data_IF_351310623677
#
_entry.id   IF_351310623677
#
_cell.length_a   1.000
_cell.length_b   1.000
_cell.length_c   1.000
_cell.angle_alpha   90.00
_cell.angle_beta   90.00
_cell.angle_gamma   90.00
#
_symmetry.space_group_name_H-M   'P 1'
#
loop_
_entity.id
_entity.type
_entity.pdbx_description
1 polymer ?
#
# COMPACT_ATOMS: atom_id res chain seq x y z
N UNK A 1 -8.46 -9.64 -68.33
CA UNK A 1 -8.95 -9.65 -66.87
C UNK A 1 -7.65 -9.26 -65.61
N UNK A 2 -8.10 -8.49 -64.85
CA UNK A 2 -7.65 -7.67 -64.21
C UNK A 2 -7.66 -7.94 -62.80
N UNK A 3 -7.19 -9.13 -61.78
CA UNK A 3 -7.48 -9.21 -60.54
C UNK A 3 -6.97 -8.23 -59.53
N UNK A 4 -8.45 -7.47 -59.02
CA UNK A 4 -7.69 -7.16 -57.98
C UNK A 4 -7.85 -7.42 -56.60
N UNK A 5 -6.57 -8.08 -56.08
CA UNK A 5 -6.60 -8.90 -54.58
C UNK A 5 -6.69 -7.15 -53.39
N UNK A 6 -8.02 -7.59 -53.02
CA UNK A 6 -8.23 -7.05 -51.64
C UNK A 6 -7.72 -7.50 -50.65
N UNK A 7 -6.09 -6.64 -50.00
CA UNK A 7 -5.89 -6.95 -48.76
C UNK A 7 -6.36 -6.54 -47.33
N UNK A 8 -7.55 -7.14 -47.13
CA UNK A 8 -7.86 -6.59 -45.72
C UNK A 8 -7.22 -6.48 -44.58
N UNK A 9 -6.47 -5.60 -44.26
CA UNK A 9 -5.73 -5.35 -42.99
C UNK A 9 -6.66 -5.28 -41.76
N UNK A 10 -6.72 -6.39 -41.26
CA UNK A 10 -7.38 -6.42 -39.69
C UNK A 10 -6.25 -6.18 -38.71
N UNK A 11 -6.80 -4.46 -38.56
CA UNK A 11 -5.99 -4.03 -37.27
C UNK A 11 -6.43 -4.45 -35.93
N UNK A 12 -5.80 -5.79 -35.72
CA UNK A 12 -6.11 -6.07 -34.37
C UNK A 12 -5.86 -4.39 -33.41
N UNK A 13 -7.13 -4.15 -33.38
CA UNK A 13 -7.04 -3.18 -31.67
C UNK A 13 -6.96 -4.52 -30.71
N UNK A 14 -5.63 -4.21 -29.93
CA UNK A 14 -5.74 -4.24 -28.26
C UNK A 14 -6.51 -3.26 -27.41
N UNK A 15 -7.84 -3.38 -27.62
CA UNK A 15 -8.15 -2.65 -26.50
C UNK A 15 -7.93 -2.81 -25.48
N UNK A 16 -7.18 -2.11 -24.84
CA UNK A 16 -6.74 -1.92 -22.86
C UNK A 16 -7.75 -1.63 -22.48
N UNK A 17 -8.41 -2.51 -21.87
CA UNK A 17 -9.40 -2.30 -20.74
C UNK A 17 -9.19 -1.38 -20.42
N UNK A 18 -9.87 -0.24 -20.02
CA UNK A 18 -9.63 1.16 -20.04
C UNK A 18 -10.94 1.17 -18.98
N UNK A 19 -10.52 1.14 -17.74
CA UNK A 19 -11.45 0.58 -16.37
C UNK A 19 -12.17 2.48 -16.27
N UNK A 20 -13.47 2.87 -17.05
CA UNK A 20 -13.76 3.98 -17.51
C UNK A 20 -14.55 4.77 -15.95
N UNK A 21 -14.48 4.21 -14.99
CA UNK A 21 -14.81 5.04 -13.53
C UNK A 21 -13.77 5.05 -12.24
N UNK A 22 -12.02 4.86 -13.05
CA UNK A 22 -11.33 4.21 -11.92
C UNK A 22 -10.59 5.54 -11.68
N UNK A 23 -9.95 5.75 -10.47
CA UNK A 23 -9.27 6.50 -10.13
C UNK A 23 -8.21 6.58 -10.85
N UNK A 24 -7.68 7.96 -11.07
CA UNK A 24 -6.74 8.86 -12.18
C UNK A 24 -4.96 7.87 -11.83
N UNK A 25 -4.88 7.45 -10.67
CA UNK A 25 -3.90 6.84 -10.24
C UNK A 25 -3.78 4.91 -10.87
N UNK A 26 -5.06 4.64 -11.10
CA UNK A 26 -5.32 3.03 -11.55
C UNK A 26 -5.30 3.57 -13.18
N UNK A 27 -3.82 3.52 -13.63
CA UNK A 27 -3.18 3.08 -14.83
C UNK A 27 -1.95 2.32 -15.07
N UNK A 28 -2.20 1.19 -15.70
CA UNK A 28 -1.16 0.25 -15.46
C UNK A 28 0.15 0.42 -16.61
N UNK A 29 -0.87 1.01 -17.83
CA UNK A 29 0.41 0.97 -18.94
C UNK A 29 1.10 2.56 -18.62
N UNK A 30 0.71 3.54 -17.83
CA UNK A 30 1.56 4.44 -17.13
C UNK A 30 1.86 4.27 -15.81
N UNK A 31 1.54 3.67 -14.88
CA UNK A 31 2.51 3.88 -13.76
C UNK A 31 2.21 2.44 -13.04
N UNK A 32 1.99 1.83 -13.57
CA UNK A 32 1.99 -0.31 -13.16
C UNK A 32 3.33 -0.16 -13.09
N UNK A 33 4.15 0.17 -13.29
CA UNK A 33 6.04 0.08 -12.83
C UNK A 33 5.91 0.40 -11.31
N UNK A 34 4.96 1.78 -10.76
CA UNK A 34 5.19 1.83 -9.42
C UNK A 34 4.47 1.42 -8.94
N UNK A 35 3.57 0.02 -9.10
CA UNK A 35 2.23 -0.56 -8.47
C UNK A 35 2.08 -1.98 -8.46
N UNK A 36 3.26 -2.50 -8.60
CA UNK A 36 3.75 -4.11 -8.19
C UNK A 36 3.67 -4.45 -6.59
N UNK A 37 2.59 -4.79 -6.27
CA UNK A 37 2.02 -5.58 -4.54
C UNK A 37 3.00 -6.20 -4.62
N UNK A 38 3.58 -7.33 -4.81
CA UNK A 38 4.50 -8.02 -5.02
C UNK A 38 5.69 -7.67 -4.22
N UNK A 39 6.66 -6.84 -4.89
CA UNK A 39 7.63 -5.72 -5.14
C UNK A 39 7.73 -5.22 -3.40
N UNK A 40 6.37 -4.89 -3.56
CA UNK A 40 5.91 -3.85 -2.03
C UNK A 40 5.80 -4.27 -1.01
N UNK A 41 5.47 -6.05 -0.88
CA UNK A 41 5.17 -6.96 -0.05
C UNK A 41 6.37 -7.84 0.65
N UNK A 42 7.16 -8.56 -0.64
CA UNK A 42 8.41 -9.31 -0.76
C UNK A 42 9.56 -8.30 -0.21
N UNK A 43 9.61 -8.25 0.98
CA UNK A 43 10.64 -7.51 1.66
C UNK A 43 11.37 -8.29 3.15
N UNK A 44 12.48 -7.91 3.62
CA UNK A 44 13.13 -8.91 4.32
C UNK A 44 12.60 -8.56 5.81
N UNK A 45 12.58 -9.61 6.95
CA UNK A 45 12.28 -9.21 8.20
C UNK A 45 12.83 -8.58 8.96
N UNK A 46 14.19 -7.67 8.53
CA UNK A 46 14.72 -6.88 8.83
C UNK A 46 14.35 -5.15 7.73
N UNK A 47 13.05 -5.08 6.92
CA UNK A 47 12.72 -4.22 6.45
C UNK A 47 10.83 -3.73 7.32
N UNK A 48 11.11 -2.86 8.16
CA UNK A 48 10.03 -1.92 8.87
C UNK A 48 9.38 -0.85 7.68
N UNK A 49 8.18 -0.87 7.80
CA UNK A 49 7.12 0.18 7.49
C UNK A 49 6.12 0.47 8.11
N UNK A 50 6.10 1.51 8.46
CA UNK A 50 5.52 2.42 9.82
C UNK A 50 4.80 3.71 8.43
N UNK A 51 3.21 3.57 9.31
CA UNK A 51 1.71 4.42 8.49
C UNK A 51 2.05 5.64 9.06
N UNK A 52 2.38 6.39 8.74
CA UNK A 52 2.50 7.48 9.29
C UNK A 52 1.66 8.92 9.07
N UNK A 53 0.40 8.65 8.13
CA UNK A 53 -0.78 9.49 7.83
C UNK A 53 -1.43 8.12 7.04
N UNK A 54 -2.56 8.67 7.77
CA UNK A 54 -3.93 7.77 7.16
C UNK A 54 -5.06 9.06 6.94
N UNK A 55 -5.35 8.83 6.10
CA UNK A 55 -7.33 9.74 5.95
C UNK A 55 -8.10 9.25 6.45
N UNK A 56 -8.42 7.82 7.74
CA UNK A 56 -9.00 7.57 8.63
C UNK A 56 -8.22 7.82 9.84
N UNK A 57 -8.69 7.42 11.13
CA UNK A 57 -8.39 7.41 12.29
C UNK A 57 -9.10 5.99 13.38
N UNK A 58 -10.31 5.56 12.50
CA UNK A 58 -11.00 4.38 13.23
C UNK A 58 -10.53 3.16 12.32
N UNK A 59 -10.45 1.73 12.77
CA UNK A 59 -10.03 0.78 11.69
C UNK A 59 -10.54 -0.30 12.95
N UNK A 60 -11.32 -1.48 12.48
CA UNK A 60 -12.30 -2.45 13.02
C UNK A 60 -10.32 -3.29 13.92
N UNK A 61 -9.63 -3.71 12.82
CA UNK A 61 -8.84 -4.30 13.70
C UNK A 61 -7.59 -3.20 14.65
N UNK A 62 -7.26 -1.89 14.26
CA UNK A 62 -6.47 -1.12 15.31
C UNK A 62 -7.31 -0.24 16.67
N UNK A 63 -8.24 -0.67 16.03
CA UNK A 63 -9.65 0.24 17.06
C UNK A 63 -9.52 2.10 16.74
N UNK A 64 -10.10 2.82 17.68
CA UNK A 64 -10.36 4.33 17.45
C UNK A 64 -9.12 5.12 18.04
N UNK A 65 -8.75 5.97 17.15
CA UNK A 65 -7.17 6.75 17.21
C UNK A 65 -6.54 5.91 17.36
N UNK A 66 -6.16 4.99 16.52
CA UNK A 66 -5.04 4.12 16.14
C UNK A 66 -3.21 5.09 15.59
N UNK A 67 -2.26 4.66 16.87
CA UNK A 67 -1.19 5.29 16.20
C UNK A 67 -0.04 4.06 16.28
N UNK A 68 0.89 4.65 15.98
CA UNK A 68 2.49 4.08 15.93
C UNK A 68 2.64 2.73 15.21
N UNK A 69 1.19 2.28 14.17
CA UNK A 69 1.47 1.37 13.49
C UNK A 69 2.20 1.24 12.10
N UNK A 70 3.11 -0.26 12.48
CA UNK A 70 4.01 -0.36 11.89
C UNK A 70 4.01 -2.07 11.46
N UNK A 71 4.52 -2.50 10.44
CA UNK A 71 4.61 -3.57 10.19
C UNK A 71 5.92 -4.60 9.61
N UNK A 72 6.28 -5.58 9.51
CA UNK A 72 7.54 -6.06 8.94
C UNK A 72 6.57 -7.47 8.64
N UNK A 73 7.79 -8.14 7.55
CA UNK A 73 7.22 -9.41 7.14
C UNK A 73 8.11 -10.08 8.09
N UNK A 74 7.42 -11.46 8.33
CA UNK A 74 7.85 -12.42 9.30
C UNK A 74 8.12 -13.29 8.37
N UNK A 75 7.45 -14.38 7.42
CA UNK A 75 7.50 -15.52 6.89
C UNK A 75 6.74 -14.86 4.91
N UNK A 76 7.86 -15.43 3.79
CA UNK A 76 7.24 -15.13 2.90
C UNK A 76 7.24 -16.73 1.45
N UNK A 77 5.76 -16.75 1.33
CA UNK A 77 5.70 -17.81 0.53
C UNK A 77 5.83 -17.57 -0.76
N UNK A 78 7.01 -17.92 -1.48
CA UNK A 78 6.85 -17.19 -3.17
C UNK A 78 6.47 -18.02 -4.15
N UNK A 79 5.96 -19.34 -4.13
CA UNK A 79 4.97 -20.20 -4.40
C UNK A 79 3.63 -19.83 -4.64
N UNK A 80 3.31 -19.41 -3.13
CA UNK A 80 1.65 -19.25 -3.43
C UNK A 80 1.57 -17.85 -2.71
N UNK A 81 2.73 -16.84 -3.34
CA UNK A 81 2.71 -15.35 -3.05
C UNK A 81 1.78 -14.53 -2.01
N UNK A 82 2.43 -15.26 -1.42
CA UNK A 82 1.93 -14.87 0.41
C UNK A 82 2.73 -14.56 1.50
N UNK A 83 2.46 -13.35 2.30
CA UNK A 83 3.36 -12.48 3.61
C UNK A 83 2.65 -12.68 4.64
N UNK A 84 3.28 -13.34 5.59
CA UNK A 84 2.58 -13.54 6.90
C UNK A 84 3.54 -11.65 7.36
N UNK A 85 2.98 -11.02 7.91
CA UNK A 85 2.81 -9.74 8.53
C UNK A 85 3.23 -9.49 9.51
N UNK A 86 3.91 -9.10 10.61
CA UNK A 86 3.65 -8.85 11.93
C UNK A 86 3.65 -7.35 12.05
N UNK A 87 2.24 -6.83 12.49
CA UNK A 87 1.81 -5.36 13.20
C UNK A 87 1.59 -5.33 14.38
N UNK A 88 2.55 -4.10 14.54
CA UNK A 88 2.49 -3.53 15.72
C UNK A 88 2.10 -2.25 15.85
N UNK A 89 1.03 -1.99 16.97
CA UNK A 89 0.23 -0.71 17.12
C UNK A 89 -0.45 -0.28 18.40
N UNK A 90 -0.19 0.96 18.61
CA UNK A 90 -1.01 1.61 19.57
C UNK A 90 -2.39 1.46 19.71
N UNK A 91 -3.34 1.42 20.60
CA UNK A 91 -4.80 1.53 21.02
C UNK A 91 -5.02 2.65 21.47
N UNK A 92 -5.75 4.02 21.11
CA UNK A 92 -5.97 4.99 21.99
C UNK A 92 -6.63 4.80 23.27
N UNK A 93 -7.41 4.26 23.11
CA UNK A 93 -8.93 3.69 24.28
C UNK A 93 -7.94 3.23 25.54
N UNK A 94 -6.80 2.13 25.26
CA UNK A 94 -6.41 1.50 25.92
C UNK A 94 -4.76 1.73 26.76
N UNK A 95 -4.11 3.23 25.60
CA UNK A 95 -2.92 3.17 25.82
C UNK A 95 -1.50 2.10 25.62
N UNK A 96 -2.16 0.89 25.32
CA UNK A 96 -1.20 -0.19 24.69
C UNK A 96 -1.04 -0.55 23.90
N UNK A 97 0.47 -1.56 23.61
CA UNK A 97 0.89 -1.75 22.96
C UNK A 97 0.45 -2.85 22.48
N UNK A 98 -0.20 -3.59 20.87
CA UNK A 98 -0.19 -4.78 20.50
C UNK A 98 0.44 -5.51 19.48
N UNK A 99 -0.05 -6.57 19.24
CA UNK A 99 0.73 -7.57 18.15
C UNK A 99 -0.03 -7.85 17.37
N UNK A 100 -0.50 -8.17 16.30
CA UNK A 100 -1.12 -8.73 15.15
C UNK A 100 -0.50 -9.30 14.09
N UNK A 101 -0.20 -10.64 14.32
CA UNK A 101 -0.12 -11.32 13.01
C UNK A 101 -1.23 -11.98 11.95
N UNK A 102 -1.17 -11.60 10.27
CA UNK A 102 -1.53 -11.60 9.39
C UNK A 102 -0.97 -12.23 8.23
N UNK A 103 -1.85 -13.19 6.97
CA UNK A 103 -1.04 -13.52 6.69
C UNK A 103 -2.07 -13.18 4.82
N UNK A 104 -1.48 -12.20 4.44
CA UNK A 104 -2.21 -11.85 3.04
C UNK A 104 -1.40 -12.40 1.42
N UNK A 105 -1.96 -11.90 0.99
CA UNK A 105 -2.04 -12.14 -0.17
C UNK A 105 -1.85 -11.36 -1.51
N UNK A 106 -1.80 -11.59 -2.74
CA UNK A 106 -1.98 -10.40 -3.58
C UNK A 106 -2.55 -10.69 -5.14
N UNK A 107 -3.36 -9.86 -5.31
CA UNK A 107 -4.79 -9.78 -6.22
C UNK A 107 -4.65 -8.61 -7.48
N UNK A 108 -5.37 -8.34 -8.74
CA UNK A 108 -5.60 -7.38 -9.43
C UNK A 108 -6.88 -6.90 -9.22
N UNK A 109 -6.81 -5.25 -9.17
CA UNK A 109 -7.78 -4.60 -8.87
C UNK A 109 -7.83 -3.74 -10.13
N UNK A 110 -9.22 -3.03 -10.41
CA UNK A 110 -9.20 -1.81 -11.56
C UNK A 110 -9.00 -2.49 -13.03
N UNK A 111 -9.35 -3.55 -13.05
CA UNK A 111 -9.04 -4.49 -14.45
C UNK A 111 -7.52 -4.54 -14.64
N UNK A 112 -6.64 -4.37 -14.03
CA UNK A 112 -4.81 -5.01 -14.27
C UNK A 112 -4.88 -5.84 -14.12
N UNK A 113 -3.85 -6.54 -15.20
CA UNK A 113 -3.40 -7.99 -15.57
C UNK A 113 -2.20 -8.38 -14.77
N UNK A 114 -1.28 -7.53 -14.43
CA UNK A 114 -0.20 -7.45 -13.50
C UNK A 114 -1.56 -6.90 -11.81
N UNK A 115 -0.57 -8.18 -10.75
CA UNK A 115 -1.34 -7.44 -9.57
C UNK A 115 -0.78 -6.55 -8.68
N UNK A 116 -2.31 -5.62 -8.46
CA UNK A 116 -1.73 -4.34 -7.62
C UNK A 116 -2.11 -4.06 -6.43
N UNK A 117 -2.86 -5.20 -5.83
CA UNK A 117 -3.36 -5.07 -4.54
C UNK A 117 -3.28 -6.29 -3.87
N UNK A 118 -2.99 -5.46 -2.24
CA UNK A 118 -3.07 -6.57 -1.29
C UNK A 118 -4.40 -7.00 -0.86
N UNK A 119 -4.38 -8.26 -0.73
CA UNK A 119 -5.74 -9.22 -0.54
C UNK A 119 -5.62 -9.86 0.61
N UNK A 120 -6.35 -9.19 1.80
CA UNK A 120 -6.64 -9.81 3.19
C UNK A 120 -8.21 -10.64 2.95
N UNK A 121 -7.81 -11.94 4.09
CA UNK A 121 -9.15 -12.91 4.00
C UNK A 121 -9.32 -12.75 4.87
N UNK A 122 -10.42 -12.04 5.11
CA UNK A 122 -11.46 -12.07 6.60
C UNK A 122 -12.40 -13.05 6.71
N UNK A 123 -13.26 -13.57 7.96
CA UNK A 123 -14.15 -13.48 8.09
C UNK A 123 -15.64 -13.81 7.13
N UNK A 124 -15.50 -12.21 6.59
CA UNK A 124 -16.72 -11.94 5.70
C UNK A 124 -16.55 -11.65 4.42
N UNK A 125 -15.36 -12.18 4.20
CA UNK A 125 -15.00 -12.23 2.86
C UNK A 125 -13.53 -11.58 2.45
N UNK A 126 -13.00 -11.31 0.95
CA UNK A 126 -11.86 -10.06 1.24
C UNK A 126 -11.67 -8.91 0.52
N UNK A 127 -10.99 -8.41 1.46
CA UNK A 127 -10.76 -6.44 1.17
C UNK A 127 -9.47 -6.41 0.80
N UNK A 128 -9.38 -5.70 -0.05
CA UNK A 128 -8.22 -5.32 -1.39
C UNK A 128 -7.44 -3.63 -0.87
N UNK A 129 -6.17 -3.58 -0.47
CA UNK A 129 -5.30 -2.30 -0.50
C UNK A 129 -4.59 -2.45 -1.54
N UNK A 130 -5.19 -1.44 -2.57
CA UNK A 130 -4.69 -1.09 -3.52
C UNK A 130 -3.06 -0.34 -3.71
N UNK A 131 -1.84 -0.18 -4.30
CA UNK A 131 -1.05 0.46 -4.06
C UNK A 131 -1.54 1.31 -5.11
N UNK A 132 -1.18 2.72 -4.92
CA UNK A 132 -1.48 3.98 -5.58
C UNK A 132 -0.12 4.44 -6.14
N UNK A 133 1.20 4.21 -5.28
CA UNK A 133 2.58 4.43 -5.79
C UNK A 133 3.10 3.37 -4.42
N UNK A 134 4.49 3.01 -5.04
CA UNK A 134 5.65 2.61 -4.66
C UNK A 134 6.93 2.72 -5.04
N UNK A 135 8.36 2.97 -4.32
CA UNK A 135 9.46 3.21 -4.93
C UNK A 135 10.05 1.86 -4.42
N UNK A 136 9.34 1.15 -3.64
CA UNK A 136 9.87 -0.38 -3.14
C UNK A 136 11.05 -0.09 -2.43
N UNK A 137 11.21 1.26 -1.79
CA UNK A 137 12.45 1.10 -0.72
C UNK A 137 12.15 2.29 0.15
N UNK A 138 11.54 3.34 -0.04
CA UNK A 138 11.07 4.18 1.08
C UNK A 138 9.92 4.26 1.37
N UNK A 139 8.96 4.24 0.47
CA UNK A 139 7.24 4.44 1.09
C UNK A 139 6.52 4.20 0.09
N UNK A 140 5.25 3.44 0.69
CA UNK A 140 4.46 2.64 -0.21
C UNK A 140 2.99 4.08 0.02
N UNK A 141 2.08 4.07 -1.09
CA UNK A 141 0.53 4.79 -1.03
C UNK A 141 -0.31 3.95 -1.38
N UNK A 142 -0.64 4.02 -0.02
CA UNK A 142 -2.33 2.69 -0.10
C UNK A 142 -3.47 3.16 -0.57
N UNK A 143 -4.54 2.54 -1.34
CA UNK A 143 -5.50 3.02 -1.51
C UNK A 143 -6.45 1.92 -0.71
N UNK A 144 -7.31 2.63 0.12
CA UNK A 144 -8.16 1.34 0.97
C UNK A 144 -9.54 1.58 0.90
N UNK A 145 -10.25 1.09 -0.12
CA UNK A 145 -11.73 1.55 -0.61
C UNK A 145 -12.68 1.14 0.30
N UNK A 146 -12.68 0.49 1.10
CA UNK A 146 -13.20 0.08 1.94
C UNK A 146 -13.44 1.28 3.37
N UNK A 147 -12.73 2.33 3.39
CA UNK A 147 -12.50 3.13 4.51
C UNK A 147 -13.01 4.66 3.11
N UNK A 148 -13.50 5.51 4.73
CA UNK A 148 -13.77 6.51 4.20
C UNK A 148 -14.87 7.00 3.05
N UNK A 149 -15.55 5.85 2.77
CA UNK A 149 -16.58 6.00 1.79
C UNK A 149 -15.76 6.07 0.63
N UNK A 150 -14.55 4.61 0.54
CA UNK A 150 -14.08 4.83 -1.00
C UNK A 150 -12.98 5.72 -1.28
N UNK A 151 -12.47 6.41 -0.40
CA UNK A 151 -11.65 7.55 -0.15
C UNK A 151 -10.24 7.37 0.72
N UNK A 152 -10.78 6.06 1.47
CA UNK A 152 -9.54 5.51 2.48
C UNK A 152 -7.99 5.48 1.74
N UNK A 153 -7.30 6.06 2.43
CA UNK A 153 -5.75 6.10 2.15
C UNK A 153 -4.97 6.30 2.88
N UNK A 154 -3.51 5.38 2.90
CA UNK A 154 -2.63 5.17 3.65
C UNK A 154 -1.11 5.73 3.35
N UNK A 155 -0.09 6.52 3.92
CA UNK A 155 1.04 6.51 3.39
C UNK A 155 1.91 5.80 4.55
N UNK A 156 2.66 4.77 3.87
CA UNK A 156 3.74 3.51 5.16
C UNK A 156 4.95 4.19 4.10
N UNK A 157 5.65 4.65 5.36
CA UNK A 157 7.14 4.80 4.94
C UNK A 157 7.93 3.68 6.04
N UNK A 158 9.07 3.10 5.11
CA UNK A 158 10.10 3.09 5.35
C UNK A 158 10.72 3.51 6.99
N UNK A 159 11.08 2.78 7.92
CA UNK A 159 11.64 3.34 9.48
C UNK A 159 12.75 4.10 9.29
N UNK A 160 13.65 3.61 7.85
CA UNK A 160 14.76 4.51 8.24
C UNK A 160 14.75 5.78 7.62
N UNK A 161 13.53 6.19 7.27
CA UNK A 161 13.45 7.45 6.31
C UNK A 161 11.97 7.99 7.01
N UNK A 162 11.31 7.64 8.23
CA UNK A 162 10.74 8.41 8.81
C UNK A 162 10.89 9.82 9.36
N UNK A 163 11.95 10.22 9.54
CA UNK A 163 12.22 11.67 9.85
C UNK A 163 12.52 12.35 8.88
N UNK A 164 12.82 11.72 7.85
CA UNK A 164 12.79 12.32 6.57
C UNK A 164 12.13 11.80 5.27
N UNK A 165 11.06 11.95 5.03
CA UNK A 165 10.19 11.79 4.42
C UNK A 165 9.98 11.70 2.90
N UNK A 166 10.41 10.92 2.20
CA UNK A 166 10.69 11.61 0.67
C UNK A 166 9.47 12.35 0.08
N UNK A 167 9.84 13.79 -0.99
CA UNK A 167 8.73 14.40 -1.16
C UNK A 167 7.89 13.87 -2.40
N UNK A 168 8.35 13.08 -2.63
CA UNK A 168 7.84 12.43 -4.06
C UNK A 168 6.22 11.75 -3.38
N UNK A 169 6.79 10.92 -2.12
CA UNK A 169 5.70 10.06 -1.11
C UNK A 169 4.30 11.38 -1.04
N UNK A 170 5.06 12.55 -0.33
CA UNK A 170 4.50 13.30 0.23
C UNK A 170 3.51 14.01 -0.82
N UNK A 171 4.22 14.45 -1.55
CA UNK A 171 3.28 14.95 -2.82
C UNK A 171 1.97 14.34 -3.40
N UNK A 172 2.89 13.06 -3.66
CA UNK A 172 1.73 12.33 -4.29
C UNK A 172 0.46 11.79 -3.46
N UNK A 173 0.56 11.80 -2.11
CA UNK A 173 -0.44 11.60 -0.76
C UNK A 173 -1.13 12.82 -0.83
N UNK A 174 -0.71 14.30 -0.46
CA UNK A 174 -1.27 15.54 -0.66
C UNK A 174 -2.45 15.39 -1.71
N UNK A 175 -1.88 15.13 -3.36
CA UNK A 175 -2.53 15.00 -4.55
C UNK A 175 -3.99 14.05 -4.66
N UNK A 176 -3.48 12.81 -3.86
CA UNK A 176 -4.63 11.68 -4.20
C UNK A 176 -5.38 11.78 -2.95
N UNK A 177 -5.05 11.72 -2.00
CA UNK A 177 -5.58 11.45 -0.52
C UNK A 177 -6.17 12.72 0.49
N UNK A 178 -5.21 13.53 0.67
CA UNK A 178 -5.44 14.66 1.99
C UNK A 178 -6.65 15.11 1.70
N UNK A 179 -7.69 15.09 0.69
CA UNK A 179 -8.81 15.73 0.73
C UNK A 179 -9.97 15.10 1.09
N UNK A 180 -9.64 13.64 1.53
CA UNK A 180 -10.29 12.62 2.26
C UNK A 180 -10.24 13.06 3.47
N UNK A 181 -9.01 13.22 3.81
CA UNK A 181 -8.71 12.87 5.66
C UNK A 181 -7.32 13.22 5.72
N UNK A 182 -6.68 13.54 6.67
CA UNK A 182 -5.31 13.57 7.08
C UNK A 182 -4.67 13.63 8.45
N UNK A 183 -4.85 12.60 8.99
CA UNK A 183 -4.38 11.93 10.81
C UNK A 183 -3.24 11.45 10.65
N UNK A 184 -1.98 12.12 11.80
CA UNK A 184 -0.90 11.86 12.04
C UNK A 184 -1.11 10.71 12.69
N UNK A 185 -0.06 9.58 12.48
CA UNK A 185 -0.69 7.96 13.09
C UNK A 185 1.02 7.85 13.88
N UNK A 186 2.09 8.41 13.15
CA UNK A 186 3.09 8.36 13.60
C UNK A 186 3.48 9.61 14.28
N UNK A 187 4.01 9.73 14.88
CA UNK A 187 5.10 10.93 16.10
C UNK A 187 5.79 10.07 16.62
N UNK A 188 6.99 10.66 16.27
CA UNK A 188 8.39 10.25 17.05
C UNK A 188 8.08 10.07 18.97
N UNK A 189 8.05 11.29 19.16
CA UNK A 189 7.79 10.98 20.65
C UNK A 189 6.84 10.42 21.24
N UNK A 190 5.65 9.74 20.67
CA UNK A 190 4.73 9.48 21.40
C UNK A 190 5.02 7.78 21.01
N UNK A 191 5.51 7.49 19.52
CA UNK A 191 5.81 6.29 19.21
C UNK A 191 7.34 5.27 19.55
N UNK A 192 8.33 6.38 20.21
CA UNK A 192 9.75 5.52 20.74
C UNK A 192 10.12 3.85 21.30
N UNK A 193 8.55 3.93 21.92
CA UNK A 193 8.53 2.36 22.62
C UNK A 193 7.95 1.11 21.41
N UNK A 194 7.84 1.82 20.30
CA UNK A 194 6.58 1.21 19.39
C UNK A 194 7.94 0.15 18.27
N UNK A 195 8.92 0.95 17.80
CA UNK A 195 9.74 0.66 17.14
C UNK A 195 11.23 0.56 17.97
N UNK A 196 11.62 -0.60 17.82
CA UNK A 196 13.06 -1.11 18.39
C UNK A 196 13.61 -0.01 17.32
N UNK A 197 14.50 0.66 18.09
CA UNK A 197 15.61 1.82 16.99
C UNK A 197 17.12 0.99 17.69
N UNK A 198 17.50 -0.07 16.29
CA UNK A 198 18.96 -0.67 16.79
C UNK A 198 19.90 0.81 16.28
N UNK A 199 20.47 1.50 17.64
CA UNK A 199 21.30 2.34 17.41
C UNK A 199 22.18 2.34 16.30
N UNK A 200 22.49 2.13 15.17
CA UNK A 200 23.40 2.90 14.52
C UNK A 200 23.90 4.37 15.34
N UNK A 201 25.17 4.15 15.71
CA UNK A 201 25.89 5.39 15.99
C UNK A 201 26.43 5.28 14.46
N UNK A 202 25.92 6.58 13.77
CA UNK A 202 27.48 7.22 12.49
C UNK A 202 27.22 8.28 12.62
N UNK A 203 28.37 9.19 13.26
CA UNK A 203 28.77 10.36 13.30
C UNK A 203 29.75 10.62 11.36
N UNK A 204 29.47 11.79 11.10
CA UNK A 204 29.21 12.35 9.80
C UNK A 204 30.63 11.62 9.15
#
# INVERSE_FOLDING_TARGET
MRFTVLVLLFHVVFGDAVCEDCPPWANETSLGRYQDVWRTLNQTNSTVYVLVRSTYNKNPVWGENFTCVNVRAVEVNETARTVKSLFKFKNATSGKIYNLTDTVGITATYNYSTPNAIQYTTPNGTLNDTVIFSDYKRCDILSIPYENNGTGCELWVNKDHVDNIPDCCNFIFDVYCVAAGNYTVYDKQNCSGVLEHKGSQETC
#
